data_IF_833505081289
#
_entry.id   IF_833505081289
#
_cell.length_a   1.000
_cell.length_b   1.000
_cell.length_c   1.000
_cell.angle_alpha   90.00
_cell.angle_beta   90.00
_cell.angle_gamma   90.00
#
_symmetry.space_group_name_H-M   'P 1'
#
loop_
_entity.id
_entity.type
_entity.pdbx_description
1 polymer ?
#
# COMPACT_ATOMS: atom_id res chain seq x y z
N UNK A 1 19.21 -1.53 -3.61
CA UNK A 1 19.30 -2.85 -2.61
C UNK A 1 18.85 -1.98 -1.06
N UNK A 2 19.03 -0.97 -0.71
CA UNK A 2 18.73 -0.66 1.02
C UNK A 2 17.41 -0.82 0.71
N UNK A 3 16.53 -0.58 -0.33
CA UNK A 3 14.81 -0.69 -0.07
C UNK A 3 14.58 -2.43 -0.27
N UNK A 4 15.20 -3.33 -0.64
CA UNK A 4 14.99 -4.48 -0.63
C UNK A 4 15.41 -5.35 0.56
N UNK A 5 16.29 -4.12 1.19
CA UNK A 5 16.47 -5.03 2.96
C UNK A 5 15.68 -4.40 4.01
N UNK A 6 14.65 -3.53 3.28
CA UNK A 6 14.01 -2.80 4.11
C UNK A 6 12.91 -3.99 4.76
N UNK A 7 12.22 -3.89 6.03
CA UNK A 7 11.08 -4.37 6.16
C UNK A 7 9.82 -4.27 5.12
N UNK A 8 8.77 -5.44 4.72
CA UNK A 8 7.88 -5.01 3.68
C UNK A 8 6.63 -3.86 4.68
N UNK A 9 6.32 -3.74 5.42
CA UNK A 9 6.04 -2.13 5.97
C UNK A 9 6.89 -1.07 5.78
N UNK A 10 7.33 -1.21 5.49
CA UNK A 10 9.11 0.09 5.26
C UNK A 10 8.66 0.05 4.15
N UNK A 11 8.87 -0.58 3.01
CA UNK A 11 9.37 -0.51 1.96
C UNK A 11 7.67 -0.22 1.39
N UNK A 12 6.61 -0.63 1.55
CA UNK A 12 5.17 -0.36 1.70
C UNK A 12 4.76 1.63 2.06
N UNK A 13 5.42 1.70 3.15
CA UNK A 13 5.23 3.33 3.18
C UNK A 13 6.00 4.40 2.71
N UNK A 14 7.35 3.81 1.91
CA UNK A 14 7.95 4.51 0.89
C UNK A 14 7.45 4.46 -0.25
N UNK A 15 6.90 3.42 -1.04
CA UNK A 15 5.99 3.19 -2.02
C UNK A 15 4.82 4.22 -2.11
N UNK A 16 4.27 3.87 -1.35
CA UNK A 16 2.65 5.21 -0.73
C UNK A 16 3.17 6.63 -0.59
N UNK A 17 4.01 7.11 0.30
CA UNK A 17 4.88 8.23 0.03
C UNK A 17 5.12 9.16 -1.25
N UNK A 18 5.94 7.90 -2.11
CA UNK A 18 6.54 8.38 -2.65
C UNK A 18 5.30 8.86 -4.36
N UNK A 19 4.51 7.78 -3.89
CA UNK A 19 3.08 7.89 -4.97
C UNK A 19 2.30 8.71 -4.79
N UNK A 20 1.87 9.44 -3.39
CA UNK A 20 1.19 10.90 -3.11
C UNK A 20 1.92 11.91 -3.46
N UNK A 21 3.59 12.03 -3.36
CA UNK A 21 4.68 12.87 -3.62
C UNK A 21 4.10 13.31 -4.68
N UNK A 22 4.16 12.64 -5.87
CA UNK A 22 4.16 12.32 -7.58
C UNK A 22 2.74 12.47 -8.07
N UNK A 23 1.61 11.71 -7.84
CA UNK A 23 0.72 11.65 -8.24
C UNK A 23 -0.40 12.35 -6.84
N UNK A 24 -0.40 12.75 -6.21
CA UNK A 24 -1.37 13.54 -5.48
C UNK A 24 -1.02 15.04 -5.34
N UNK A 25 -1.84 15.30 -6.72
CA UNK A 25 -1.51 16.88 -6.23
C UNK A 25 -3.09 17.51 -5.86
N UNK A 26 -4.00 16.90 -5.35
CA UNK A 26 -5.38 17.83 -4.70
C UNK A 26 -5.56 17.17 -3.37
N UNK A 27 -6.13 17.59 -2.62
CA UNK A 27 -6.62 17.55 -0.98
C UNK A 27 -7.52 16.04 -1.06
N UNK A 28 -8.25 15.66 -2.42
CA UNK A 28 -9.24 14.64 -2.88
C UNK A 28 -8.46 13.22 -2.99
N UNK A 29 -7.40 13.64 -3.74
CA UNK A 29 -6.36 12.37 -3.78
C UNK A 29 -5.87 11.65 -2.47
N UNK A 30 -5.71 12.91 -1.38
CA UNK A 30 -5.42 12.18 -0.45
C UNK A 30 -6.69 11.77 0.76
N UNK A 31 -7.30 12.56 0.27
CA UNK A 31 -8.79 12.03 1.15
C UNK A 31 -9.29 11.25 0.82
N UNK A 32 -9.24 10.48 -0.65
CA UNK A 32 -9.44 9.19 -0.95
C UNK A 32 -8.74 8.29 -0.74
N UNK A 33 -7.44 8.48 -0.95
CA UNK A 33 -6.57 7.37 -0.05
C UNK A 33 -6.53 7.37 1.69
N UNK A 34 -6.66 8.24 1.92
CA UNK A 34 -6.94 8.21 3.80
C UNK A 34 -8.35 7.62 4.49
N UNK A 35 -9.36 7.76 3.45
CA UNK A 35 -10.61 7.19 3.72
C UNK A 35 -10.29 5.49 3.62
N UNK A 36 -9.74 5.53 1.96
CA UNK A 36 -9.37 3.84 2.00
C UNK A 36 -8.85 3.15 2.60
N UNK A 37 -7.39 3.77 3.32
CA UNK A 37 -6.77 3.81 4.86
C UNK A 37 -7.79 3.22 6.00
N UNK A 38 -8.26 4.49 6.22
CA UNK A 38 -9.27 4.51 8.03
C UNK A 38 -10.50 3.92 7.90
N UNK A 39 -10.81 3.59 7.02
CA UNK A 39 -12.40 3.09 6.88
C UNK A 39 -12.45 0.98 7.11
N UNK A 40 -13.19 0.85 8.25
CA UNK A 40 -13.08 -0.36 8.12
C UNK A 40 -13.76 -0.95 8.07
N UNK A 41 -14.53 -0.44 6.47
CA UNK A 41 -14.95 -1.12 5.22
C UNK A 41 -14.07 -1.72 4.77
N UNK A 42 -13.99 -3.11 4.41
CA UNK A 42 -13.08 -3.57 3.64
C UNK A 42 -13.35 -3.48 2.35
N UNK A 43 -14.50 -2.44 1.66
CA UNK A 43 -14.88 -2.38 0.69
C UNK A 43 -14.97 -1.17 0.01
N UNK A 44 -14.36 -0.08 -0.86
CA UNK A 44 -14.28 0.68 -1.73
C UNK A 44 -15.41 0.73 -2.97
N UNK A 45 -16.54 1.28 -3.02
CA UNK A 45 -17.48 1.57 -3.99
C UNK A 45 -17.84 2.70 -5.20
N UNK A 46 -17.33 2.83 -6.17
CA UNK A 46 -17.59 3.98 -7.15
C UNK A 46 -19.08 4.39 -7.30
N UNK A 47 -19.58 5.23 -6.56
CA UNK A 47 -20.72 5.86 -6.31
C UNK A 47 -21.20 6.49 -8.03
N UNK A 48 -21.95 6.22 -8.58
CA UNK A 48 -22.31 6.56 -9.72
C UNK A 48 -22.80 8.13 -9.66
N UNK A 49 -23.50 8.38 -8.65
CA UNK A 49 -24.25 9.46 -8.39
C UNK A 49 -23.31 10.81 -7.48
N UNK A 50 -22.22 10.45 -7.27
CA UNK A 50 -20.95 11.57 -6.58
C UNK A 50 -20.80 12.56 -7.63
N UNK A 51 -20.83 13.76 -8.12
CA UNK A 51 -20.52 15.01 -8.99
C UNK A 51 -18.18 14.99 -8.48
N UNK A 52 -17.88 14.02 -8.57
CA UNK A 52 -16.36 13.81 -8.14
C UNK A 52 -16.00 13.15 -9.38
N UNK A 53 -14.65 13.59 -9.99
CA UNK A 53 -14.60 13.69 -11.18
C UNK A 53 -14.20 12.26 -11.33
N UNK A 54 -14.62 11.20 -11.80
CA UNK A 54 -14.52 9.27 -11.86
C UNK A 54 -13.78 9.08 -12.11
N UNK A 55 -12.63 10.11 -13.14
CA UNK A 55 -11.77 9.49 -14.28
C UNK A 55 -10.55 9.79 -13.24
N UNK A 56 -10.16 10.70 -12.45
CA UNK A 56 -8.83 10.97 -10.94
C UNK A 56 -9.48 9.63 -10.55
N UNK A 57 -10.46 9.71 -9.76
CA UNK A 57 -10.85 7.94 -9.06
C UNK A 57 -10.45 6.99 -9.46
N UNK A 58 -10.43 6.61 -10.85
CA UNK A 58 -10.22 5.49 -11.19
C UNK A 58 -8.18 5.35 -11.51
N UNK A 59 -8.29 6.26 -11.91
CA UNK A 59 -6.57 6.41 -12.20
C UNK A 59 -6.11 5.96 -10.15
N UNK A 60 -6.36 6.51 -9.62
CA UNK A 60 -5.73 6.60 -8.36
C UNK A 60 -6.11 5.21 -7.74
N UNK A 61 -7.42 4.53 -8.22
CA UNK A 61 -7.18 3.08 -7.33
C UNK A 61 -6.92 2.15 -8.81
N UNK A 62 -6.78 2.29 -9.91
CA UNK A 62 -5.82 1.58 -10.83
C UNK A 62 -4.39 1.67 -10.25
N UNK A 63 -3.95 2.98 -9.90
CA UNK A 63 -2.28 2.70 -9.45
C UNK A 63 -2.30 2.22 -7.70
N UNK A 64 -3.11 1.98 -7.50
CA UNK A 64 -3.12 1.62 -5.69
C UNK A 64 -2.83 -0.16 -6.07
N UNK A 65 -4.19 -0.42 -6.99
CA UNK A 65 -4.18 -1.99 -7.51
C UNK A 65 -2.74 -2.66 -8.21
N UNK A 66 -2.35 -1.57 -9.08
CA UNK A 66 -0.85 -1.97 -9.40
C UNK A 66 0.23 -2.12 -8.10
N UNK A 67 0.20 -1.22 -7.35
CA UNK A 67 0.98 -1.06 -5.91
C UNK A 67 0.82 -2.35 -5.01
N UNK A 68 -0.22 -3.56 -5.65
CA UNK A 68 -1.37 -4.35 -4.87
C UNK A 68 -1.64 -3.93 -3.28
N UNK A 69 -2.01 -2.54 -3.23
CA UNK A 69 -2.62 -2.19 -1.96
C UNK A 69 -4.23 -2.44 -1.95
N UNK A 70 -4.68 -2.27 -3.13
CA UNK A 70 -6.18 -2.42 -3.27
C UNK A 70 -5.95 -4.08 -4.02
N UNK A 71 -7.27 -4.54 -4.25
CA UNK A 71 -7.81 -5.92 -5.11
C UNK A 71 -9.20 -5.06 -5.82
N UNK A 72 -9.21 -5.66 -7.03
CA UNK A 72 -10.76 -5.68 -7.74
C UNK A 72 -11.45 -7.20 -7.94
N UNK A 73 -12.65 -7.38 -7.03
CA UNK A 73 -13.15 -8.55 -7.34
C UNK A 73 -14.07 -8.45 -8.79
N UNK A 74 -14.55 -7.51 -8.18
CA UNK A 74 -16.04 -7.04 -9.03
C UNK A 74 -15.73 -5.47 -10.05
N UNK A 75 -15.89 -5.39 -11.41
CA UNK A 75 -15.96 -4.09 -11.85
C UNK A 75 -16.15 -2.97 -10.98
N UNK A 76 -17.04 -2.82 -10.33
CA UNK A 76 -16.89 -1.06 -9.19
C UNK A 76 -16.77 -1.19 -7.81
N UNK A 77 -16.01 -2.69 -6.80
CA UNK A 77 -16.14 -3.13 -6.01
C UNK A 77 -14.35 -3.09 -6.04
N UNK A 78 -13.42 -2.43 -4.82
CA UNK A 78 -12.26 -2.29 -4.70
C UNK A 78 -12.26 -3.09 -3.24
N UNK A 79 -11.46 -3.81 -2.68
CA UNK A 79 -11.18 -4.19 -1.19
C UNK A 79 -9.53 -3.89 -1.01
N UNK A 80 -9.23 -3.46 0.18
CA UNK A 80 -8.25 -2.87 0.89
C UNK A 80 -7.28 -4.53 1.10
N UNK A 81 -6.06 -4.54 1.10
CA UNK A 81 -5.25 -5.62 1.11
C UNK A 81 -4.85 -5.53 2.92
N UNK A 82 -4.21 -6.68 3.04
CA UNK A 82 -4.01 -6.92 4.60
C UNK A 82 -2.64 -5.73 4.08
N UNK A 83 -1.79 -5.56 3.22
CA UNK A 83 -0.47 -4.71 3.09
C UNK A 83 -0.99 -3.35 3.07
N UNK A 84 -1.85 -2.74 2.86
CA UNK A 84 -2.37 -1.71 3.03
C UNK A 84 -3.14 -1.13 4.51
N UNK A 85 -3.52 -1.91 5.25
CA UNK A 85 -4.03 -2.19 6.79
C UNK A 85 -2.69 -2.27 7.11
N UNK A 86 -1.71 -2.73 7.53
CA UNK A 86 -0.73 -2.83 7.83
C UNK A 86 0.33 -1.26 8.13
N UNK A 87 -0.25 -0.32 6.75
CA UNK A 87 0.08 0.68 7.13
C UNK A 87 -0.05 1.73 8.28
N UNK A 88 -1.51 1.51 8.71
CA UNK A 88 -2.07 2.43 9.33
C UNK A 88 -1.99 1.43 11.20
N UNK A 89 -1.77 -0.29 10.89
CA UNK A 89 -1.72 -0.80 12.66
C UNK A 89 -0.41 -0.39 12.76
N UNK A 90 0.36 0.33 12.57
CA UNK A 90 1.99 0.59 13.05
C UNK A 90 2.17 -0.07 14.26
N UNK A 91 3.39 -1.34 14.38
CA UNK A 91 3.35 -2.10 14.96
C UNK A 91 2.20 -2.77 16.62
N UNK A 92 1.22 -2.45 16.03
CA UNK A 92 -0.01 -2.41 17.47
C UNK A 92 -1.14 -3.53 16.90
N UNK A 93 -0.60 -4.93 16.20
CA UNK A 93 -1.50 -6.35 16.06
C UNK A 93 -1.03 -7.01 16.88
N UNK A 94 -1.80 -7.85 17.76
CA UNK A 94 -1.11 -8.42 19.36
C UNK A 94 -1.43 -10.35 18.34
N UNK A 95 -1.66 -10.52 17.06
CA UNK A 95 -1.65 -11.46 16.80
C UNK A 95 -0.13 -12.09 15.99
N UNK A 96 0.52 -12.62 17.32
CA UNK A 96 1.35 -13.89 17.14
C UNK A 96 1.10 -15.14 16.74
N UNK A 97 0.20 -15.54 16.24
CA UNK A 97 -0.47 -16.97 16.10
C UNK A 97 -0.13 -16.93 14.92
N UNK A 98 0.20 -16.43 13.50
CA UNK A 98 0.36 -17.01 12.12
C UNK A 98 1.13 -16.05 11.48
N UNK A 99 2.05 -15.80 11.87
CA UNK A 99 3.43 -15.56 11.30
C UNK A 99 3.59 -16.63 9.85
N UNK A 100 3.20 -16.27 8.87
CA UNK A 100 3.80 -16.67 7.77
C UNK A 100 4.65 -16.03 7.11
N UNK A 101 5.30 -15.15 8.60
CA UNK A 101 6.29 -13.74 8.13
C UNK A 101 7.56 -14.10 9.11
N UNK A 102 7.65 -15.70 8.78
CA UNK A 102 8.80 -15.87 9.39
C UNK A 102 10.18 -14.76 9.78
N UNK A 103 10.42 -14.19 11.06
CA UNK A 103 11.71 -13.21 11.72
C UNK A 103 12.27 -12.25 10.59
N UNK A 104 11.57 -11.03 10.17
CA UNK A 104 12.17 -9.78 10.41
C UNK A 104 13.33 -9.51 10.67
N UNK A 105 14.23 -10.16 10.99
CA UNK A 105 15.69 -10.18 11.60
C UNK A 105 16.53 -10.66 11.54
N UNK A 106 16.74 -11.73 9.86
CA UNK A 106 17.92 -11.99 9.19
C UNK A 106 17.49 -11.28 7.94
N UNK A 107 18.47 -9.91 8.12
CA UNK A 107 18.62 -9.06 7.17
C UNK A 107 19.64 -9.92 6.00
N UNK A 108 18.94 -10.50 5.08
CA UNK A 108 20.00 -11.08 3.71
C UNK A 108 20.91 -10.14 3.15
N UNK A 109 21.76 -10.65 2.86
CA UNK A 109 22.97 -10.27 2.23
C UNK A 109 23.43 -9.90 0.71
N UNK A 110 23.21 -8.91 0.34
CA UNK A 110 23.37 -8.99 -1.28
C UNK A 110 24.22 -8.38 -2.00
N UNK A 111 25.30 -9.35 -2.68
CA UNK A 111 26.38 -9.49 -3.58
C UNK A 111 26.20 -9.21 -4.49
N UNK A 112 26.33 -7.77 -4.94
CA UNK A 112 26.59 -7.95 -6.84
C UNK A 112 27.51 -7.83 -7.39
N UNK A 113 27.89 -8.06 -8.73
CA UNK A 113 28.65 -8.70 -9.77
C UNK A 113 29.89 -8.10 -10.03
N UNK A 114 29.88 -6.43 -9.38
CA UNK A 114 31.12 -6.10 -8.85
C UNK A 114 31.49 -5.90 -7.20
N UNK A 115 31.52 -6.86 -6.57
CA UNK A 115 31.83 -7.24 -5.49
C UNK A 115 31.54 -6.55 -4.25
N UNK A 116 30.47 -5.43 -4.82
CA UNK A 116 29.77 -4.97 -3.68
C UNK A 116 28.96 -5.59 -2.84
N UNK A 117 28.67 -5.38 -1.09
CA UNK A 117 27.79 -6.02 -0.36
C UNK A 117 27.41 -4.91 0.11
N UNK A 118 25.53 -5.26 0.33
CA UNK A 118 24.77 -4.94 1.16
C UNK A 118 24.37 -5.63 2.45
N UNK A 119 24.01 -5.05 3.52
CA UNK A 119 23.57 -5.50 4.93
C UNK A 119 23.03 -4.58 5.49
#
# INVERSE_FOLDING_TARGET
FRFILEDINTQIHILLLNYIKLNCSSFLHLKLIFQLITTNENCYKINENENVNKDEIKVILANLKHLGLIYQKKKKRFYVTQLMRSFLLGHSSPDSSRSLMSKDGDKGIIVETNFKIYC
#
